data_IF_443778992922
#
_entry.id   IF_443778992922
#
_cell.length_a   1.000
_cell.length_b   1.000
_cell.length_c   1.000
_cell.angle_alpha   90.00
_cell.angle_beta   90.00
_cell.angle_gamma   90.00
#
_symmetry.space_group_name_H-M   'P 1'
#
loop_
_entity.id
_entity.type
_entity.pdbx_description
1 polymer ?
#
# COMPACT_ATOMS: atom_id res chain seq x y z
N UNK A 1 41.34 -39.45 -6.37
CA UNK A 1 41.14 -39.13 -5.49
C UNK A 1 41.29 -37.88 -5.51
N UNK A 2 42.37 -36.87 -5.89
CA UNK A 2 42.87 -35.85 -6.33
C UNK A 2 42.03 -35.38 -7.23
N UNK A 3 41.77 -35.85 -8.15
CA UNK A 3 40.77 -34.99 -9.31
C UNK A 3 39.28 -34.80 -8.95
N UNK A 4 38.83 -35.68 -8.14
CA UNK A 4 37.18 -35.87 -7.78
C UNK A 4 37.31 -34.02 -7.10
N UNK A 5 38.30 -34.26 -5.67
CA UNK A 5 38.44 -33.47 -4.82
C UNK A 5 38.71 -32.26 -5.25
N UNK A 6 38.99 -31.48 -6.64
CA UNK A 6 39.54 -30.47 -7.39
C UNK A 6 38.16 -30.26 -8.29
N UNK A 7 37.73 -31.07 -8.94
CA UNK A 7 35.77 -30.90 -9.12
C UNK A 7 35.19 -30.32 -7.86
N UNK A 8 35.17 -30.83 -7.18
CA UNK A 8 34.17 -31.05 -5.65
C UNK A 8 33.99 -29.58 -5.36
N UNK A 9 35.82 -28.92 -5.33
CA UNK A 9 36.12 -27.12 -4.87
C UNK A 9 36.27 -26.57 -6.17
N UNK A 10 35.96 -26.67 -7.00
CA UNK A 10 35.32 -25.85 -8.39
C UNK A 10 34.09 -25.38 -8.37
N UNK A 11 33.17 -26.51 -8.02
CA UNK A 11 31.60 -26.29 -8.12
C UNK A 11 31.34 -25.42 -6.40
N UNK A 12 32.09 -25.98 -5.71
CA UNK A 12 32.12 -24.98 -4.49
C UNK A 12 32.42 -23.56 -4.48
N UNK A 13 33.35 -23.48 -4.87
CA UNK A 13 34.05 -21.90 -5.36
C UNK A 13 32.75 -21.24 -6.50
N UNK A 14 32.36 -21.88 -7.23
CA UNK A 14 30.97 -21.24 -8.08
C UNK A 14 29.57 -20.80 -7.58
N UNK A 15 29.31 -21.79 -6.55
CA UNK A 15 28.56 -21.48 -5.96
C UNK A 15 28.26 -20.40 -5.08
N UNK A 16 29.81 -20.34 -4.22
CA UNK A 16 30.06 -19.16 -3.27
C UNK A 16 30.09 -18.04 -4.09
N UNK A 17 30.57 -17.88 -5.29
CA UNK A 17 30.60 -16.38 -6.33
C UNK A 17 29.32 -16.58 -6.41
N UNK A 18 28.12 -17.31 -6.18
CA UNK A 18 27.11 -16.91 -7.05
C UNK A 18 26.51 -16.09 -5.89
N UNK A 19 26.29 -17.11 -4.12
CA UNK A 19 25.68 -16.46 -2.97
C UNK A 19 26.22 -15.36 -3.05
N UNK A 20 27.71 -14.60 -3.19
CA UNK A 20 28.55 -13.50 -2.65
C UNK A 20 27.60 -12.32 -4.00
N UNK A 21 27.31 -13.01 -4.92
CA UNK A 21 26.76 -11.70 -5.71
C UNK A 21 25.18 -11.77 -5.59
N UNK A 22 24.41 -12.74 -4.72
CA UNK A 22 23.27 -12.13 -4.42
C UNK A 22 22.94 -11.36 -3.10
N UNK A 23 23.62 -12.22 -2.34
CA UNK A 23 24.06 -11.40 -0.94
C UNK A 23 24.85 -9.23 -1.46
N UNK A 24 25.44 -9.52 -2.44
CA UNK A 24 25.67 -7.82 -2.83
C UNK A 24 24.50 -7.38 -3.46
N UNK A 25 23.69 -8.07 -3.73
CA UNK A 25 22.11 -7.66 -4.63
C UNK A 25 21.28 -7.22 -3.68
N UNK A 26 21.57 -8.06 -2.43
CA UNK A 26 20.23 -8.07 -1.41
C UNK A 26 20.74 -6.51 -0.48
N UNK A 27 22.68 -6.33 -0.24
CA UNK A 27 22.85 -5.09 0.32
C UNK A 27 22.08 -3.86 -0.42
N UNK A 28 22.58 -3.66 -1.45
CA UNK A 28 22.28 -2.51 -2.49
C UNK A 28 20.11 -2.49 -2.72
N UNK A 29 19.79 -3.18 -2.58
CA UNK A 29 18.60 -3.11 -1.88
C UNK A 29 18.21 -2.82 -0.60
N UNK A 30 18.64 -3.17 0.45
CA UNK A 30 18.46 -2.95 1.68
C UNK A 30 18.98 -0.89 1.74
N UNK A 31 20.01 -0.87 1.17
CA UNK A 31 20.41 0.39 1.35
C UNK A 31 19.38 1.57 0.81
N UNK A 32 18.67 1.14 -0.44
CA UNK A 32 17.81 1.61 -1.04
C UNK A 32 16.48 1.99 -0.40
N UNK A 33 16.47 1.01 0.11
CA UNK A 33 15.01 0.90 1.45
C UNK A 33 15.65 1.74 2.48
N UNK A 34 16.81 1.61 2.98
CA UNK A 34 16.75 2.32 4.15
C UNK A 34 16.72 4.18 3.75
N UNK A 35 17.18 4.57 2.74
CA UNK A 35 17.20 5.93 2.10
C UNK A 35 15.48 6.34 2.04
N UNK A 36 14.48 5.48 1.67
CA UNK A 36 13.23 5.76 1.33
C UNK A 36 12.65 6.00 2.79
N UNK A 37 13.19 5.04 3.82
CA UNK A 37 12.74 4.74 5.55
C UNK A 37 12.94 6.19 5.80
N UNK A 38 14.29 7.15 5.59
CA UNK A 38 14.78 8.14 6.19
C UNK A 38 14.61 9.37 5.74
N UNK A 39 13.63 9.48 4.60
CA UNK A 39 12.96 10.27 3.98
C UNK A 39 11.55 10.42 4.29
N UNK A 40 10.81 9.07 4.37
CA UNK A 40 9.42 9.17 4.98
C UNK A 40 9.69 9.70 6.28
N UNK A 41 10.54 9.35 7.19
CA UNK A 41 10.63 9.85 8.95
C UNK A 41 10.76 11.13 8.74
N UNK A 42 11.76 11.88 7.56
CA UNK A 42 11.50 13.41 7.64
C UNK A 42 10.62 14.29 6.88
N UNK A 43 9.56 13.38 6.00
CA UNK A 43 8.27 13.77 6.06
C UNK A 43 7.21 14.06 6.66
N UNK A 44 7.41 12.75 7.53
CA UNK A 44 6.34 12.42 8.94
C UNK A 44 6.87 13.44 10.26
N UNK A 45 7.86 13.28 9.75
CA UNK A 45 8.52 15.00 11.27
C UNK A 45 7.55 16.36 10.53
N UNK A 46 7.73 16.39 9.30
CA UNK A 46 7.71 18.05 8.87
C UNK A 46 6.00 17.86 9.43
N UNK A 47 5.04 16.71 8.71
CA UNK A 47 3.66 16.92 8.90
C UNK A 47 3.19 16.99 10.49
N UNK A 48 3.87 16.48 11.30
CA UNK A 48 4.20 16.07 13.00
C UNK A 48 3.65 18.04 13.45
N UNK A 49 4.88 18.04 12.55
CA UNK A 49 5.35 19.47 13.40
C UNK A 49 3.73 20.67 12.95
N UNK A 50 3.68 20.61 11.70
CA UNK A 50 2.13 20.86 10.82
C UNK A 50 1.20 21.10 11.77
N UNK A 51 0.78 19.63 12.45
CA UNK A 51 -0.33 19.38 12.85
C UNK A 51 -0.32 19.68 14.21
N UNK A 52 1.21 19.45 14.94
CA UNK A 52 1.01 20.74 16.23
C UNK A 52 1.13 22.07 16.24
N UNK A 53 1.38 23.19 15.03
CA UNK A 53 1.00 24.47 15.27
C UNK A 53 -0.67 24.30 14.89
N UNK A 54 -1.09 24.03 13.81
CA UNK A 54 -2.75 23.83 14.01
C UNK A 54 -3.75 23.57 15.30
N UNK A 55 -3.09 22.73 15.93
CA UNK A 55 -3.78 21.97 17.38
C UNK A 55 -3.30 23.43 17.90
N UNK A 56 -2.52 24.45 18.76
CA UNK A 56 -2.15 25.39 19.14
C UNK A 56 -2.56 26.67 18.76
N UNK A 57 -3.54 26.88 17.58
CA UNK A 57 -4.23 28.12 16.50
C UNK A 57 -6.21 27.35 16.83
N UNK A 58 -5.94 26.21 16.63
CA UNK A 58 -7.71 25.20 17.34
C UNK A 58 -7.61 25.79 19.10
N UNK A 59 -6.62 25.34 19.42
CA UNK A 59 -6.68 25.44 21.10
C UNK A 59 -6.80 27.00 21.43
N UNK A 60 -6.38 28.17 21.26
CA UNK A 60 -6.13 29.47 20.78
C UNK A 60 -7.77 29.81 20.35
N UNK A 61 -8.44 29.23 19.14
CA UNK A 61 -9.96 29.59 18.96
C UNK A 61 -10.89 29.02 19.47
N UNK A 62 -10.76 28.32 20.24
CA UNK A 62 -11.87 27.29 21.40
C UNK A 62 -11.41 28.16 22.57
N UNK A 63 -10.46 28.28 22.94
CA UNK A 63 -9.99 29.39 24.34
C UNK A 63 -11.10 31.11 24.30
N UNK A 64 -10.27 31.59 23.07
CA UNK A 64 -11.52 32.84 22.75
C UNK A 64 -12.92 32.77 22.59
N UNK A 65 -13.12 31.48 21.91
CA UNK A 65 -15.06 31.07 22.07
C UNK A 65 -14.97 30.92 23.33
N UNK A 66 -14.80 30.35 24.08
CA UNK A 66 -14.99 30.03 25.64
C UNK A 66 -15.25 31.06 26.26
N UNK A 67 -13.91 32.15 26.17
CA UNK A 67 -14.46 33.75 26.80
C UNK A 67 -15.93 34.18 26.65
N UNK A 68 -15.72 34.30 25.33
CA UNK A 68 -17.01 35.08 24.21
C UNK A 68 -18.29 34.50 25.13
N UNK A 69 -18.02 33.00 24.88
CA UNK A 69 -19.19 32.30 25.72
C UNK A 69 -19.96 32.96 27.23
N UNK A 70 -18.96 33.39 28.03
CA UNK A 70 -18.87 33.74 29.36
C UNK A 70 -19.33 35.15 29.12
N UNK A 71 -18.82 35.76 28.64
CA UNK A 71 -18.82 37.08 28.31
C UNK A 71 -20.38 37.58 27.84
N UNK A 72 -20.63 37.03 26.55
CA UNK A 72 -22.55 37.19 26.38
C UNK A 72 -23.37 36.47 27.15
N UNK A 73 -23.46 35.92 28.41
CA UNK A 73 -24.83 35.85 29.60
C UNK A 73 -25.21 36.87 29.82
N UNK A 74 -26.34 37.54 30.08
CA UNK A 74 -26.77 38.27 30.68
C UNK A 74 -27.71 36.97 31.59
N UNK A 75 -26.89 37.38 32.63
CA UNK A 75 -27.88 36.79 34.16
C UNK A 75 -29.27 36.67 34.47
N UNK A 76 -29.32 35.54 34.07
CA UNK A 76 -30.83 34.87 34.43
C UNK A 76 -30.91 34.05 35.52
N UNK A 77 -30.67 33.93 36.60
CA UNK A 77 -30.77 33.23 37.52
C UNK A 77 -31.66 32.89 37.29
N UNK A 78 -31.57 30.79 37.67
CA UNK A 78 -32.94 29.52 37.33
C UNK A 78 -33.77 30.00 38.37
N UNK A 79 -35.08 30.68 37.99
CA UNK A 79 -36.06 29.73 38.81
C UNK A 79 -36.28 28.67 39.16
N UNK A 80 -36.23 27.93 39.61
CA UNK A 80 -36.58 26.83 40.10
C UNK A 80 -38.09 26.24 39.55
N UNK A 81 -37.74 25.10 38.17
CA UNK A 81 -39.00 24.52 37.99
C UNK A 81 -38.71 23.11 38.46
N UNK A 82 -39.46 22.40 39.06
CA UNK A 82 -39.50 20.77 39.75
C UNK A 82 -40.36 20.42 37.86
N UNK A 83 -39.66 19.11 37.09
CA UNK A 83 -40.06 18.82 36.44
C UNK A 83 -39.54 17.51 36.26
N UNK A 84 -40.47 16.59 36.52
CA UNK A 84 -39.97 15.35 36.63
C UNK A 84 -40.00 14.70 34.69
N UNK A 85 -38.85 14.38 34.56
CA UNK A 85 -38.36 13.69 32.51
C UNK A 85 -37.47 12.69 33.09
N UNK A 86 -37.63 11.36 32.75
CA UNK A 86 -37.20 10.39 33.08
C UNK A 86 -35.57 10.15 32.13
N UNK A 87 -34.93 9.98 33.28
CA UNK A 87 -33.69 9.54 32.60
C UNK A 87 -33.47 8.68 31.52
N UNK A 88 -33.27 9.09 30.27
CA UNK A 88 -33.00 8.05 29.34
C UNK A 88 -31.47 8.24 28.87
N UNK A 89 -30.74 7.39 30.03
CA UNK A 89 -29.12 7.01 28.99
C UNK A 89 -29.32 6.86 28.13
N UNK A 90 -28.20 7.34 27.23
CA UNK A 90 -28.07 6.83 25.84
C UNK A 90 -26.58 6.27 26.46
N UNK A 91 -27.15 4.81 26.53
CA UNK A 91 -26.01 3.94 26.70
C UNK A 91 -25.59 3.54 25.07
N UNK A 92 -24.48 4.54 24.58
CA UNK A 92 -23.82 4.83 23.22
C UNK A 92 -22.78 3.77 23.95
N UNK A 93 -22.99 2.08 24.00
CA UNK A 93 -22.35 0.74 23.49
C UNK A 93 -21.38 1.27 22.62
N UNK A 94 -19.90 1.61 22.85
CA UNK A 94 -18.93 1.16 22.48
C UNK A 94 -18.44 -0.20 21.94
N UNK A 95 -19.54 -0.52 21.41
CA UNK A 95 -18.68 -2.12 21.00
C UNK A 95 -17.51 -2.35 19.75
N UNK A 96 -16.32 -1.84 21.18
CA UNK A 96 -15.39 -2.18 20.54
C UNK A 96 -15.36 -4.02 20.20
N UNK A 97 -15.57 -4.32 19.22
CA UNK A 97 -15.13 -5.66 18.99
C UNK A 97 -13.72 -6.50 18.73
N UNK A 98 -13.04 -6.47 19.80
CA UNK A 98 -12.09 -7.24 19.94
C UNK A 98 -12.27 -8.73 19.66
N UNK A 99 -12.16 -8.77 18.48
CA UNK A 99 -12.26 -10.25 17.61
C UNK A 99 -10.42 -11.03 17.86
N UNK A 100 -11.33 -12.07 18.70
CA UNK A 100 -9.69 -12.93 18.71
C UNK A 100 -8.59 -12.48 17.89
N UNK A 101 -7.56 -12.38 18.05
CA UNK A 101 -6.11 -13.10 17.49
C UNK A 101 -6.49 -14.39 17.19
N UNK A 102 -7.13 -15.11 15.99
CA UNK A 102 -7.23 -16.11 15.71
C UNK A 102 -6.18 -16.69 14.73
N UNK A 103 -5.67 -17.16 14.41
CA UNK A 103 -4.31 -17.89 13.28
C UNK A 103 -5.31 -17.73 12.49
N UNK A 104 -5.12 -16.21 11.35
CA UNK A 104 -5.49 -16.64 9.97
C UNK A 104 -4.44 -17.06 9.29
N UNK A 105 -4.66 -18.41 8.94
CA UNK A 105 -3.52 -18.97 7.98
C UNK A 105 -3.61 -17.88 6.94
N UNK A 106 -2.12 -18.29 6.49
CA UNK A 106 -1.80 -17.18 5.17
C UNK A 106 -2.20 -17.59 4.04
N UNK A 107 -3.66 -18.01 4.07
CA UNK A 107 -4.57 -18.07 2.89
C UNK A 107 -4.54 -17.31 1.36
N UNK A 108 -3.43 -17.82 0.06
CA UNK A 108 -3.76 -16.87 -1.04
C UNK A 108 -5.21 -17.80 -1.46
N UNK A 109 -4.97 -16.77 -2.37
CA UNK A 109 -6.99 -16.45 -2.97
C UNK A 109 -6.04 -16.81 -4.69
N UNK A 110 -6.49 -17.11 -5.65
CA UNK A 110 -5.75 -17.50 -6.53
C UNK A 110 -7.26 -17.53 -8.07
N UNK A 111 -6.20 -17.20 -9.10
CA UNK A 111 -7.64 -16.88 -10.25
C UNK A 111 -6.68 -17.29 -11.29
N UNK A 112 -7.25 -18.22 -12.17
CA UNK A 112 -6.42 -18.96 -13.37
C UNK A 112 -7.39 -19.14 -14.22
N UNK A 113 -6.85 -18.88 -15.56
CA UNK A 113 -7.15 -18.36 -16.87
C UNK A 113 -6.59 -19.00 -17.73
N UNK A 114 -7.05 -18.74 -19.60
CA UNK A 114 -6.12 -19.82 -20.18
C UNK A 114 -5.00 -19.18 -20.32
N UNK A 115 -4.87 -18.13 -20.38
CA UNK A 115 -3.30 -17.51 -20.63
C UNK A 115 -2.51 -16.80 -19.40
N UNK A 116 -3.47 -16.34 -18.22
CA UNK A 116 -2.80 -16.06 -16.98
C UNK A 116 -2.95 -16.90 -15.72
N UNK A 117 -1.75 -17.01 -14.98
CA UNK A 117 -2.36 -16.89 -13.46
C UNK A 117 -2.16 -16.03 -12.52
N UNK A 118 -3.42 -15.15 -11.80
CA UNK A 118 -3.27 -14.81 -10.36
C UNK A 118 -3.16 -15.12 -9.32
N UNK A 119 -2.32 -14.53 -8.63
CA UNK A 119 -2.59 -14.80 -6.86
C UNK A 119 -2.39 -13.56 -6.08
N UNK A 120 -3.45 -13.62 -5.27
CA UNK A 120 -3.15 -12.47 -4.06
C UNK A 120 -3.72 -12.41 -2.87
N UNK A 121 -3.18 -12.33 -1.74
CA UNK A 121 -3.89 -12.10 -0.27
C UNK A 121 -4.28 -11.09 0.02
N UNK A 122 -5.43 -11.77 0.64
CA UNK A 122 -6.14 -10.41 1.86
C UNK A 122 -6.98 -9.71 -0.07
N UNK A 123 -7.03 -8.35 0.26
CA UNK A 123 -8.32 -8.14 -0.70
C UNK A 123 -7.25 -7.56 -1.70
N UNK A 124 -6.49 -7.01 -2.21
CA UNK A 124 -6.05 -6.77 -3.82
C UNK A 124 -5.59 -7.82 -4.34
N UNK A 125 -6.16 -8.06 -5.81
CA UNK A 125 -5.74 -8.61 -6.87
C UNK A 125 -5.41 -7.46 -8.33
N UNK A 126 -4.13 -8.21 -9.15
CA UNK A 126 -4.59 -7.17 -10.18
C UNK A 126 -5.39 -8.47 -11.20
N UNK A 127 -6.19 -7.48 -11.65
CA UNK A 127 -7.54 -8.06 -12.47
C UNK A 127 -7.35 -7.64 -13.73
N UNK A 128 -6.29 -6.98 -14.46
CA UNK A 128 -5.82 -6.45 -16.00
C UNK A 128 -4.43 -6.62 -15.65
N UNK A 129 -3.66 -6.73 -17.39
CA UNK A 129 -2.43 -6.63 -17.36
C UNK A 129 -2.37 -6.14 -18.63
N UNK A 130 -1.26 -5.07 -18.94
CA UNK A 130 -0.87 -4.17 -20.64
C UNK A 130 0.20 -3.85 -20.52
N UNK A 131 1.03 -3.78 -21.47
CA UNK A 131 2.47 -3.05 -21.66
C UNK A 131 2.23 -1.71 -21.10
N UNK A 132 1.16 -0.78 -21.07
CA UNK A 132 1.40 0.31 -20.58
C UNK A 132 0.24 0.57 -19.13
N UNK A 133 -0.02 -0.03 -19.01
CA UNK A 133 -0.84 -0.06 -17.61
C UNK A 133 -0.79 -1.63 -16.92
N UNK A 134 -1.28 -1.67 -15.25
CA UNK A 134 -2.18 -2.50 -14.74
C UNK A 134 -3.55 -1.74 -14.14
N UNK A 135 -4.25 -2.95 -13.57
CA UNK A 135 -5.55 -2.22 -12.91
C UNK A 135 -5.39 -3.38 -11.57
N UNK A 136 -5.47 -3.10 -10.45
CA UNK A 136 -5.47 -3.78 -9.31
C UNK A 136 -7.27 -3.53 -8.75
N UNK A 137 -7.41 -4.34 -8.29
CA UNK A 137 -8.91 -4.70 -7.36
C UNK A 137 -8.75 -4.72 -6.21
N UNK A 138 -9.92 -3.97 -5.80
CA UNK A 138 -10.60 -4.78 -4.49
C UNK A 138 -11.60 -5.77 -4.13
N UNK A 139 -11.03 -6.71 -3.99
CA UNK A 139 -11.64 -8.32 -3.92
C UNK A 139 -12.81 -7.93 -2.33
N UNK A 140 -12.53 -7.45 -1.47
CA UNK A 140 -13.38 -7.09 -0.59
C UNK A 140 -14.71 -6.57 -1.14
N UNK A 141 -15.74 -7.13 -0.30
CA UNK A 141 -17.26 -7.07 -0.31
C UNK A 141 -17.69 -5.79 0.76
N UNK A 142 -16.56 -5.37 1.52
CA UNK A 142 -16.75 -4.95 2.78
C UNK A 142 -15.81 -3.57 3.59
N UNK A 143 -14.70 -3.91 2.96
CA UNK A 143 -13.39 -3.44 3.91
C UNK A 143 -12.97 -2.33 2.21
N UNK A 144 -12.73 -1.40 2.72
CA UNK A 144 -11.76 -0.28 2.02
C UNK A 144 -10.02 -0.97 2.19
N UNK A 145 -9.60 -0.59 0.83
CA UNK A 145 -8.15 -0.96 1.16
C UNK A 145 -7.52 0.22 0.62
N UNK A 146 -6.16 0.65 1.76
CA UNK A 146 -5.30 1.70 1.54
C UNK A 146 -4.33 1.48 0.20
N UNK A 147 -4.07 2.01 -0.53
CA UNK A 147 -2.83 1.91 -1.65
C UNK A 147 -1.26 1.88 -1.05
N UNK A 148 -1.12 3.01 0.16
CA UNK A 148 0.17 3.63 0.16
C UNK A 148 1.43 2.92 0.50
N UNK A 149 1.33 1.31 1.09
CA UNK A 149 2.39 1.17 1.55
C UNK A 149 2.53 -0.08 0.51
N UNK A 150 1.90 -0.12 -0.93
CA UNK A 150 2.20 -0.94 -1.66
C UNK A 150 3.18 -0.56 -2.73
N UNK A 151 3.98 -1.23 -3.25
CA UNK A 151 5.02 -1.36 -4.66
C UNK A 151 4.66 -1.97 -5.52
N UNK A 152 4.64 -1.32 -6.95
CA UNK A 152 4.70 -2.36 -7.90
C UNK A 152 5.93 -2.53 -8.78
N UNK A 153 6.04 -4.37 -9.05
CA UNK A 153 7.06 -4.66 -9.66
C UNK A 153 6.76 -5.27 -11.02
N UNK A 154 7.73 -5.17 -12.16
CA UNK A 154 7.40 -5.83 -13.20
C UNK A 154 8.11 -6.15 -13.57
N UNK A 155 8.12 -7.79 -14.34
CA UNK A 155 9.01 -8.45 -14.67
C UNK A 155 8.58 -8.87 -16.51
N UNK A 156 9.45 -9.19 -17.47
CA UNK A 156 8.93 -9.31 -18.92
C UNK A 156 10.04 -9.91 -19.32
N UNK A 157 9.71 -11.54 -19.76
CA UNK A 157 10.43 -12.56 -20.46
C UNK A 157 11.59 -12.45 -19.30
N UNK A 158 11.79 -12.60 -18.33
CA UNK A 158 12.55 -12.80 -17.26
C UNK A 158 13.41 -11.37 -16.78
N UNK A 159 13.33 -10.46 -17.68
CA UNK A 159 13.79 -8.89 -17.17
C UNK A 159 12.96 -8.13 -16.43
N UNK A 160 14.11 -7.47 -15.41
CA UNK A 160 12.75 -6.48 -14.85
C UNK A 160 12.59 -5.44 -15.37
N UNK A 161 11.59 -4.77 -15.87
CA UNK A 161 10.85 -3.66 -16.56
C UNK A 161 10.71 -2.44 -15.50
N UNK A 162 10.22 -3.22 -14.44
CA UNK A 162 9.67 -2.04 -13.76
C UNK A 162 10.27 -2.37 -12.07
N UNK A 163 11.26 -1.62 -12.13
CA UNK A 163 11.97 -2.39 -10.27
C UNK A 163 11.26 -1.08 -9.69
N UNK A 164 10.29 -1.87 -8.42
CA UNK A 164 9.36 -1.64 -6.99
C UNK A 164 9.36 0.16 -7.01
N UNK A 165 8.36 0.09 -7.87
CA UNK A 165 7.88 1.72 -7.94
C UNK A 165 6.71 1.88 -7.08
N UNK A 166 6.32 2.93 -5.77
CA UNK A 166 5.73 3.18 -5.06
C UNK A 166 4.66 3.67 -5.60
N UNK A 167 3.19 3.24 -4.93
CA UNK A 167 1.79 3.67 -5.60
C UNK A 167 1.57 5.28 -4.97
N UNK A 168 0.94 6.21 -5.34
CA UNK A 168 0.57 7.22 -5.26
C UNK A 168 0.21 7.10 -3.58
N UNK A 169 0.10 7.58 -2.79
CA UNK A 169 -0.22 7.91 -1.40
C UNK A 169 -1.64 8.73 -1.13
N UNK A 170 -2.13 8.45 -0.35
CA UNK A 170 -3.62 8.84 -0.09
C UNK A 170 -4.54 8.55 -1.09
N UNK A 171 -4.56 6.99 -1.65
CA UNK A 171 -5.50 6.04 -2.26
C UNK A 171 -6.28 5.29 -1.56
N UNK A 172 -7.52 5.59 -1.42
CA UNK A 172 -8.35 4.41 -0.84
C UNK A 172 -9.42 3.77 -1.68
N UNK A 173 -8.98 2.69 -2.11
CA UNK A 173 -10.04 2.08 -2.89
C UNK A 173 -10.99 1.46 -2.04
N UNK A 174 -12.30 1.75 -2.39
CA UNK A 174 -13.76 1.17 -1.67
C UNK A 174 -13.85 -0.14 -1.89
N UNK A 175 -14.53 -1.15 -1.65
CA UNK A 175 -15.22 -2.37 -1.87
C UNK A 175 -15.20 -3.06 -3.12
N UNK A 176 -14.67 -3.83 -3.76
CA UNK A 176 -15.28 -4.35 -5.16
C UNK A 176 -14.95 -3.14 -6.09
N UNK A 177 -14.19 -2.01 -6.12
CA UNK A 177 -13.38 -1.30 -6.75
C UNK A 177 -12.41 -1.34 -8.01
N UNK A 178 -11.93 -0.99 -8.51
CA UNK A 178 -10.65 -0.78 -9.39
C UNK A 178 -10.02 0.93 -8.96
N UNK A 179 -8.54 0.40 -9.09
CA UNK A 179 -7.78 1.27 -9.53
C UNK A 179 -6.56 0.95 -10.75
N UNK A 180 -6.61 1.97 -11.44
CA UNK A 180 -5.51 1.86 -12.54
C UNK A 180 -4.11 2.60 -12.73
N UNK A 181 -3.13 1.92 -12.56
CA UNK A 181 -1.77 2.48 -13.00
C UNK A 181 -0.71 2.69 -14.31
N UNK A 182 -1.04 3.56 -14.91
CA UNK A 182 -0.44 3.64 -16.05
C UNK A 182 0.91 4.07 -15.78
N UNK A 183 1.87 4.23 -17.38
CA UNK A 183 2.98 4.04 -17.69
C UNK A 183 2.34 5.87 -18.42
N UNK A 184 3.32 6.41 -18.07
CA UNK A 184 3.77 7.65 -19.18
C UNK A 184 3.97 7.62 -19.95
N UNK A 185 2.58 7.23 -20.65
CA UNK A 185 2.18 7.09 -22.27
C UNK A 185 1.80 8.79 -22.61
N UNK A 186 1.65 8.64 -24.05
CA UNK A 186 1.14 9.83 -24.96
C UNK A 186 -0.51 9.80 -24.46
N UNK A 187 -1.05 10.60 -23.59
CA UNK A 187 -2.51 10.30 -23.17
C UNK A 187 -2.51 9.73 -22.00
N UNK A 188 -1.65 9.22 -21.19
CA UNK A 188 -2.10 8.87 -19.92
C UNK A 188 -2.48 10.21 -18.88
N UNK A 189 -3.48 10.28 -18.64
CA UNK A 189 -4.14 11.07 -17.50
C UNK A 189 -4.54 10.37 -16.16
N UNK A 190 -4.12 11.89 -14.91
CA UNK A 190 -3.97 10.97 -13.76
C UNK A 190 -5.68 11.36 -13.23
N UNK A 191 -6.72 10.36 -12.76
CA UNK A 191 -8.24 10.94 -11.91
C UNK A 191 -7.96 10.42 -10.32
N UNK A 192 -7.43 11.09 -9.99
CA UNK A 192 -7.93 11.18 -8.48
C UNK A 192 -8.61 9.78 -7.83
N UNK A 193 -8.34 9.21 -7.13
CA UNK A 193 -9.23 8.46 -6.71
C UNK A 193 -8.99 6.75 -7.57
N UNK A 194 -9.16 6.86 -9.14
CA UNK A 194 -9.30 5.55 -10.30
C UNK A 194 -8.02 5.82 -10.60
N UNK A 195 -6.97 6.48 -11.18
CA UNK A 195 -5.66 5.88 -12.04
C UNK A 195 -5.16 6.90 -11.44
N UNK A 196 -3.65 6.37 -11.56
CA UNK A 196 -2.37 7.46 -11.61
C UNK A 196 -0.96 6.88 -12.49
N UNK A 197 -0.43 7.90 -12.88
CA UNK A 197 0.50 7.63 -13.74
C UNK A 197 1.88 7.74 -13.44
N UNK A 198 2.92 6.39 -13.33
CA UNK A 198 4.07 6.37 -13.02
C UNK A 198 5.21 7.08 -14.13
N UNK A 199 5.11 8.34 -13.99
CA UNK A 199 5.91 9.29 -15.19
C UNK A 199 7.42 8.68 -15.59
N UNK A 200 7.95 8.05 -14.70
CA UNK A 200 8.82 7.69 -14.93
C UNK A 200 8.91 6.36 -16.27
N UNK A 201 8.43 5.64 -16.68
CA UNK A 201 8.14 4.75 -17.02
C UNK A 201 7.51 5.42 -18.38
N UNK A 202 8.16 4.84 -19.75
CA UNK A 202 7.20 5.28 -20.78
C UNK A 202 6.38 4.35 -21.24
N UNK A 203 6.54 2.75 -20.94
CA UNK A 203 5.95 1.90 -21.04
C UNK A 203 6.41 1.00 -19.47
N UNK A 204 5.29 -0.27 -19.75
CA UNK A 204 6.19 -0.80 -18.17
C UNK A 204 6.23 -2.49 -19.12
N UNK A 205 6.77 -2.51 -20.61
CA UNK A 205 7.02 -3.40 -21.59
C UNK A 205 6.28 -4.19 -21.81
N UNK A 206 6.94 -5.00 -23.11
CA UNK A 206 6.02 -5.93 -23.67
C UNK A 206 6.63 -7.24 -23.87
N UNK A 207 6.30 -8.64 -24.08
CA UNK A 207 7.16 -9.48 -24.16
C UNK A 207 6.13 -10.97 -24.24
N UNK A 208 6.29 -11.80 -24.41
CA UNK A 208 5.23 -13.32 -24.17
C UNK A 208 5.12 -13.71 -22.65
N UNK A 209 5.90 -13.47 -21.42
CA UNK A 209 6.30 -13.81 -19.74
C UNK A 209 5.59 -12.44 -19.73
N UNK A 210 4.80 -11.82 -19.22
CA UNK A 210 4.72 -10.72 -18.14
C UNK A 210 3.71 -11.19 -16.71
N UNK A 211 4.79 -10.83 -15.33
CA UNK A 211 4.45 -11.15 -14.26
C UNK A 211 4.53 -9.65 -13.76
N UNK A 212 3.71 -9.67 -13.16
CA UNK A 212 3.39 -8.13 -12.65
C UNK A 212 2.93 -8.66 -11.12
N UNK A 213 3.91 -7.56 -10.12
CA UNK A 213 3.63 -8.07 -8.44
C UNK A 213 3.78 -6.64 -7.76
N UNK A 214 2.79 -6.92 -6.66
CA UNK A 214 2.26 -5.95 -5.75
C UNK A 214 2.96 -6.36 -4.36
N UNK A 215 4.17 -5.91 -3.75
CA UNK A 215 4.59 -5.82 -2.43
C UNK A 215 4.01 -5.03 -1.22
N UNK A 216 4.21 -5.66 -0.54
CA UNK A 216 3.57 -4.69 0.81
C UNK A 216 4.67 -3.63 1.21
N UNK A 217 5.43 -2.53 1.98
CA UNK A 217 5.80 -1.74 2.72
C UNK A 217 7.41 -2.38 3.19
N UNK A 218 7.45 -3.91 3.68
CA UNK A 218 8.17 -4.67 3.94
C UNK A 218 9.05 -5.42 2.39
N UNK A 219 8.54 -5.82 1.38
CA UNK A 219 8.70 -6.11 0.25
C UNK A 219 8.38 -7.35 -0.05
N UNK A 220 7.34 -8.05 1.12
CA UNK A 220 6.64 -9.42 0.38
C UNK A 220 5.60 -9.08 -0.46
N UNK A 221 5.73 -10.29 -1.31
CA UNK A 221 4.56 -10.20 -2.03
C UNK A 221 3.58 -10.22 -1.63
N UNK A 222 2.14 -9.44 -1.96
CA UNK A 222 1.00 -9.39 -1.48
C UNK A 222 -0.17 -9.97 -2.69
N UNK A 223 -0.02 -9.20 -4.27
CA UNK A 223 -0.63 -10.05 -4.94
C UNK A 223 0.36 -10.04 -6.23
N UNK A 224 0.15 -11.40 -7.18
CA UNK A 224 1.27 -11.85 -8.61
C UNK A 224 0.19 -12.31 -9.29
N UNK A 225 0.34 -11.15 -10.41
CA UNK A 225 -0.20 -11.74 -11.72
C UNK A 225 1.07 -11.94 -13.18
N UNK A 226 0.77 -13.53 -13.38
CA UNK A 226 1.14 -13.68 -14.47
C UNK A 226 0.27 -13.88 -15.91
N UNK A 227 1.06 -13.04 -17.19
CA UNK A 227 0.43 -13.72 -18.39
C UNK A 227 1.06 -14.07 -19.44
N UNK A 228 1.21 -15.10 -19.99
CA UNK A 228 1.67 -15.80 -20.62
C UNK A 228 1.02 -15.55 -22.46
N UNK A 229 1.50 -14.16 -22.98
CA UNK A 229 0.44 -13.87 -24.45
C UNK A 229 1.47 -15.60 -25.64
N UNK A 230 0.52 -16.13 -25.76
CA UNK A 230 0.70 -17.57 -26.36
C UNK A 230 0.20 -16.95 -27.87
N UNK A 231 1.10 -15.98 -28.96
CA UNK A 231 1.43 -15.57 -30.37
C UNK A 231 1.14 -16.83 -30.94
N UNK A 232 -0.26 -16.98 -31.86
CA UNK A 232 -0.10 -17.70 -33.02
C UNK A 232 1.49 -17.07 -33.98
#
# INVERSE_FOLDING_TARGET
MAQLNNEQLLIENSQLKTALGNLNQEFKILKLKLGMVQENREHLETQLSEIKAENEELKETVENLSERLTADTPILSPRSVDDSVSEQSCDMESTRSSKKIGQEENEFYTETGPDFDSRWYKNISISKTHPDYVVLKNNSRDMHQCLDDFLFSRIVDGVATVTVAPLPLGIILPPESEFTVHAGTVGATEIPGRRCVLHRYQTFGRGKVTENIILDERGKETANHVLCVFQE
#
